data_IF_162524137649
#
_entry.id   IF_162524137649
#
_cell.length_a   1.000
_cell.length_b   1.000
_cell.length_c   1.000
_cell.angle_alpha   90.00
_cell.angle_beta   90.00
_cell.angle_gamma   90.00
#
_symmetry.space_group_name_H-M   'P 1'
#
loop_
_entity.id
_entity.type
_entity.pdbx_description
1 polymer ?
#
# COMPACT_ATOMS: atom_id res chain seq x y z
N UNK A 1 -0.05 -29.64 61.48
CA UNK A 1 0.71 -30.80 61.37
C UNK A 1 0.53 -31.22 59.57
N UNK A 2 1.60 -31.67 58.99
CA UNK A 2 2.68 -31.60 59.13
C UNK A 2 3.96 -30.98 57.97
N UNK A 3 4.98 -31.06 58.64
CA UNK A 3 6.15 -30.12 58.05
C UNK A 3 6.51 -31.45 56.71
N UNK A 4 7.31 -30.57 56.10
CA UNK A 4 8.72 -31.32 54.91
C UNK A 4 9.66 -30.77 54.61
N UNK A 5 10.77 -30.61 54.85
CA UNK A 5 12.11 -30.04 54.36
C UNK A 5 12.68 -31.21 53.63
N UNK A 6 13.20 -30.42 52.31
CA UNK A 6 14.28 -30.97 51.53
C UNK A 6 15.28 -30.41 50.91
N UNK A 7 16.50 -30.11 50.79
CA UNK A 7 17.33 -29.55 50.32
C UNK A 7 18.17 -30.81 49.49
N UNK A 8 18.72 -30.04 48.15
CA UNK A 8 20.13 -30.66 47.47
C UNK A 8 20.14 -30.01 46.65
N UNK A 9 21.64 -28.98 46.59
CA UNK A 9 22.38 -28.78 45.28
C UNK A 9 23.16 -29.82 44.56
N UNK A 10 23.29 -28.96 43.51
CA UNK A 10 24.44 -30.19 42.37
C UNK A 10 24.68 -29.35 41.23
N UNK A 11 25.90 -28.93 41.17
CA UNK A 11 26.87 -28.45 40.63
C UNK A 11 27.40 -29.33 39.16
N UNK A 12 27.63 -28.77 37.98
CA UNK A 12 28.31 -29.33 37.06
C UNK A 12 28.56 -28.57 35.78
N UNK A 13 29.82 -28.37 35.19
CA UNK A 13 30.33 -27.29 34.60
C UNK A 13 30.66 -27.66 33.10
N UNK A 14 30.10 -26.28 31.83
CA UNK A 14 30.64 -26.56 30.98
C UNK A 14 30.59 -27.41 29.39
N UNK A 15 31.09 -27.19 28.31
CA UNK A 15 30.96 -25.75 27.30
C UNK A 15 30.28 -25.60 25.92
N UNK A 16 30.44 -24.48 25.73
CA UNK A 16 30.80 -23.91 24.01
C UNK A 16 29.20 -24.68 23.24
N UNK A 17 28.61 -23.56 22.67
CA UNK A 17 27.77 -23.56 21.73
C UNK A 17 27.84 -22.23 20.92
N UNK A 18 27.68 -21.98 20.43
CA UNK A 18 27.62 -20.84 19.39
C UNK A 18 26.58 -20.93 18.62
N UNK A 19 25.57 -19.84 18.61
CA UNK A 19 23.99 -19.55 18.83
C UNK A 19 24.03 -18.78 17.66
N UNK A 20 24.20 -18.65 16.51
CA UNK A 20 24.10 -17.66 15.25
C UNK A 20 23.01 -16.83 15.63
N UNK A 21 23.01 -15.43 16.09
CA UNK A 21 22.02 -14.66 15.31
C UNK A 21 20.89 -14.93 14.56
N UNK A 22 19.87 -14.84 15.31
CA UNK A 22 18.63 -15.24 14.60
C UNK A 22 18.04 -13.79 14.12
N UNK A 23 18.75 -12.78 13.23
CA UNK A 23 18.40 -12.01 12.15
C UNK A 23 17.07 -12.53 11.49
N UNK A 24 15.90 -12.23 12.00
CA UNK A 24 14.67 -11.99 11.41
C UNK A 24 14.96 -11.59 10.18
N UNK A 25 14.41 -11.80 9.01
CA UNK A 25 14.28 -10.61 7.68
C UNK A 25 13.20 -9.50 7.89
N UNK A 26 13.60 -8.33 7.93
CA UNK A 26 12.65 -7.07 7.88
C UNK A 26 11.55 -7.61 7.06
N UNK A 27 10.22 -7.32 7.94
CA UNK A 27 9.13 -7.56 7.81
C UNK A 27 8.60 -6.67 7.08
N UNK A 28 9.15 -6.16 5.59
CA UNK A 28 8.64 -4.47 4.87
C UNK A 28 8.07 -4.53 4.09
N UNK A 29 6.96 -4.92 3.83
CA UNK A 29 5.51 -4.68 3.68
C UNK A 29 4.76 -4.14 4.63
N UNK A 30 4.68 -4.37 5.44
CA UNK A 30 3.80 -4.10 6.69
C UNK A 30 4.01 -2.66 7.15
N UNK A 31 5.28 -2.15 7.08
CA UNK A 31 5.96 -1.58 7.15
C UNK A 31 5.30 -0.52 6.53
N UNK A 32 5.82 -0.75 5.39
CA UNK A 32 5.07 0.44 3.97
C UNK A 32 3.70 0.46 3.64
N UNK A 33 2.66 -0.30 4.48
CA UNK A 33 1.21 -0.22 4.71
C UNK A 33 1.02 0.56 5.79
N UNK A 34 1.80 0.39 6.63
CA UNK A 34 1.69 1.33 7.52
C UNK A 34 2.56 3.17 7.78
N UNK A 35 3.30 3.05 6.57
CA UNK A 35 4.33 4.32 6.33
C UNK A 35 3.00 4.81 5.33
N UNK A 36 1.97 4.04 4.24
CA UNK A 36 0.62 4.23 3.56
C UNK A 36 0.03 5.35 4.45
N UNK A 37 -0.29 4.89 5.46
CA UNK A 37 -1.56 4.75 6.88
C UNK A 37 -1.02 6.19 7.40
N UNK A 38 0.14 6.30 7.93
CA UNK A 38 1.12 7.44 8.28
C UNK A 38 1.45 9.07 7.36
N UNK A 39 1.42 8.51 6.23
CA UNK A 39 1.03 9.02 4.96
C UNK A 39 0.09 10.01 5.05
N UNK A 40 -1.13 9.30 4.91
CA UNK A 40 -2.54 9.41 4.72
C UNK A 40 -2.98 10.73 5.84
N UNK A 41 -2.00 11.05 6.80
CA UNK A 41 -1.71 12.27 7.82
C UNK A 41 -1.54 13.03 7.59
N UNK A 42 0.23 13.07 6.69
CA UNK A 42 0.92 14.09 6.49
C UNK A 42 -0.24 14.84 5.01
N UNK A 43 -0.94 14.02 4.34
CA UNK A 43 -1.52 14.66 3.27
C UNK A 43 -2.78 15.85 3.38
N UNK A 44 -3.01 16.23 4.46
CA UNK A 44 -3.64 17.21 5.07
C UNK A 44 -3.20 18.49 4.52
N UNK A 45 -1.56 18.73 4.89
CA UNK A 45 -1.06 19.97 4.75
C UNK A 45 -0.80 20.26 3.09
N UNK A 46 -0.63 19.53 2.00
CA UNK A 46 -0.28 19.62 0.45
C UNK A 46 -1.21 19.38 -0.25
N UNK A 47 -2.57 19.05 0.53
CA UNK A 47 -3.82 19.22 -0.63
C UNK A 47 -4.13 20.90 -0.35
N UNK A 48 -4.20 21.14 -1.66
CA UNK A 48 -4.81 22.49 -1.50
C UNK A 48 -6.46 22.92 -0.25
N UNK A 49 -6.72 23.90 -0.27
CA UNK A 49 -8.03 24.00 0.60
C UNK A 49 -8.77 23.95 -0.31
N UNK A 50 -8.76 23.67 -1.63
CA UNK A 50 -10.34 23.31 -2.21
C UNK A 50 -10.71 22.00 -2.05
N UNK A 51 -11.86 22.16 -1.27
CA UNK A 51 -12.35 20.80 -1.24
C UNK A 51 -13.44 20.80 -2.79
N UNK A 52 -12.32 20.39 -3.50
CA UNK A 52 -12.94 20.40 -5.20
C UNK A 52 -14.00 19.53 -5.00
N UNK A 53 -14.66 18.76 -4.60
CA UNK A 53 -15.31 18.07 -4.63
C UNK A 53 -16.42 18.19 -3.26
N UNK A 54 -17.28 19.25 -2.85
CA UNK A 54 -18.30 18.81 -1.24
C UNK A 54 -18.54 17.48 -1.13
N UNK A 55 -18.20 17.00 -0.56
CA UNK A 55 -18.99 15.60 -0.20
C UNK A 55 -20.74 15.68 0.03
N UNK A 56 -20.93 16.43 0.35
CA UNK A 56 -22.39 16.77 0.70
C UNK A 56 -23.18 17.22 -0.60
N UNK A 57 -22.78 18.00 -1.78
CA UNK A 57 -23.16 18.90 -2.67
C UNK A 57 -23.14 17.94 -4.10
N UNK A 58 -25.11 17.34 -5.10
CA UNK A 58 -25.21 17.08 -6.24
C UNK A 58 -23.62 16.59 -7.31
N UNK A 59 -23.05 15.90 -7.58
CA UNK A 59 -21.82 16.30 -8.61
C UNK A 59 -22.57 16.63 -9.78
N UNK A 60 -21.51 17.73 -10.77
CA UNK A 60 -22.02 18.18 -11.52
C UNK A 60 -21.35 18.21 -13.06
N UNK A 61 -21.89 18.29 -14.08
CA UNK A 61 -21.06 17.39 -15.14
C UNK A 61 -19.64 18.90 -15.10
N UNK A 62 -20.06 19.70 -14.71
CA UNK A 62 -18.58 20.76 -14.28
C UNK A 62 -17.57 19.95 -13.75
N UNK A 63 -18.24 19.15 -12.43
CA UNK A 63 -16.95 18.83 -11.48
C UNK A 63 -16.46 17.46 -11.84
N UNK A 64 -17.06 16.89 -12.83
CA UNK A 64 -16.58 15.57 -13.83
C UNK A 64 -15.59 16.59 -14.76
N UNK A 65 -15.52 17.03 -15.45
CA UNK A 65 -14.79 17.91 -16.39
C UNK A 65 -13.72 18.19 -15.80
N UNK A 66 -13.83 18.72 -14.49
CA UNK A 66 -12.69 19.39 -13.83
C UNK A 66 -11.55 17.91 -13.10
N UNK A 67 -12.47 16.85 -12.76
CA UNK A 67 -11.34 16.17 -12.19
C UNK A 67 -10.41 15.38 -13.88
N UNK A 68 -11.17 15.27 -14.81
CA UNK A 68 -10.75 14.81 -16.58
C UNK A 68 -9.51 15.93 -16.72
N UNK A 69 -9.74 17.09 -16.21
CA UNK A 69 -8.82 17.91 -16.45
C UNK A 69 -7.35 17.54 -15.65
N UNK A 70 -8.14 17.61 -14.13
CA UNK A 70 -6.39 17.27 -13.16
C UNK A 70 -5.96 16.09 -13.41
N UNK A 71 -6.80 14.70 -14.15
CA UNK A 71 -6.45 13.29 -13.91
C UNK A 71 -5.13 13.39 -14.98
N UNK A 72 -5.73 14.20 -16.45
CA UNK A 72 -4.91 14.15 -17.73
C UNK A 72 -3.42 14.84 -17.62
N UNK A 73 -3.99 15.97 -16.60
CA UNK A 73 -2.28 16.86 -16.14
C UNK A 73 -1.38 16.42 -15.62
N UNK A 74 -2.27 15.11 -14.52
CA UNK A 74 -1.25 14.57 -13.41
C UNK A 74 -0.71 13.28 -13.87
N UNK A 75 -1.68 13.04 -15.13
CA UNK A 75 -0.81 11.69 -16.09
C UNK A 75 0.06 12.41 -16.96
N UNK A 76 -0.14 13.81 -17.30
CA UNK A 76 0.87 14.08 -18.48
C UNK A 76 2.03 14.86 -17.95
N UNK A 77 2.27 14.70 -16.58
CA UNK A 77 3.58 15.33 -15.96
C UNK A 77 3.86 14.47 -15.10
N UNK A 78 3.58 13.36 -14.45
CA UNK A 78 3.68 12.21 -14.60
C UNK A 78 4.61 11.44 -15.80
N UNK A 79 4.11 11.36 -16.84
CA UNK A 79 4.68 10.74 -17.97
C UNK A 79 5.75 11.41 -18.36
N UNK A 80 6.21 12.92 -18.38
CA UNK A 80 6.74 13.55 -18.71
C UNK A 80 8.45 13.04 -17.37
N UNK A 81 7.79 13.14 -16.47
CA UNK A 81 9.14 12.40 -15.23
C UNK A 81 9.63 11.38 -15.23
N UNK A 82 8.85 10.17 -15.88
CA UNK A 82 8.65 8.96 -15.96
C UNK A 82 9.93 8.90 -17.34
N UNK A 83 10.30 9.55 -18.09
CA UNK A 83 11.36 9.35 -19.64
C UNK A 83 12.62 9.72 -18.61
N UNK A 84 12.76 10.24 -17.60
CA UNK A 84 14.02 9.96 -16.65
C UNK A 84 14.25 8.84 -15.97
N UNK A 85 13.60 8.14 -15.99
CA UNK A 85 13.58 6.43 -14.80
C UNK A 85 14.45 5.88 -15.32
N UNK A 86 16.02 5.43 -15.28
CA UNK A 86 16.74 4.44 -15.90
C UNK A 86 17.26 3.68 -14.87
N UNK A 87 16.22 2.55 -14.06
CA UNK A 87 16.86 1.15 -13.19
C UNK A 87 15.32 0.76 -11.84
N UNK A 88 15.99 -0.25 -11.33
CA UNK A 88 15.05 -1.16 -10.63
C UNK A 88 14.41 -0.02 -8.95
N UNK A 89 15.61 0.80 -8.78
CA UNK A 89 14.87 2.26 -7.69
C UNK A 89 14.24 3.05 -8.55
N UNK A 90 14.24 3.13 -9.62
CA UNK A 90 13.25 4.14 -10.24
C UNK A 90 11.84 3.67 -10.68
N UNK A 91 12.11 1.98 -10.76
CA UNK A 91 10.41 1.55 -11.13
C UNK A 91 9.66 1.93 -9.53
N UNK A 92 10.61 1.83 -8.91
CA UNK A 92 9.97 1.72 -6.90
C UNK A 92 9.05 3.32 -7.28
N UNK A 93 10.17 4.47 -7.20
CA UNK A 93 9.17 5.64 -7.02
C UNK A 93 8.16 6.20 -8.34
N UNK A 94 8.36 5.74 -9.19
CA UNK A 94 7.46 5.53 -10.15
C UNK A 94 6.07 5.03 -9.98
N UNK A 95 6.17 4.00 -9.28
CA UNK A 95 4.84 3.58 -8.68
C UNK A 95 4.72 4.11 -7.61
N UNK A 96 5.21 4.67 -6.85
CA UNK A 96 4.53 5.39 -5.53
C UNK A 96 4.46 6.59 -6.04
N UNK A 97 5.03 7.35 -6.90
CA UNK A 97 4.08 8.92 -7.50
C UNK A 97 2.66 8.39 -8.49
N UNK A 98 2.63 7.22 -8.88
CA UNK A 98 1.50 6.98 -9.68
C UNK A 98 0.27 6.61 -9.09
N UNK A 99 0.37 5.41 -7.83
CA UNK A 99 -0.46 5.13 -6.70
C UNK A 99 -1.65 6.08 -6.14
N UNK A 100 -0.84 7.11 -6.03
CA UNK A 100 -1.58 8.28 -5.24
C UNK A 100 -3.02 8.35 -6.45
N UNK A 101 -1.82 8.84 -7.42
CA UNK A 101 -2.74 9.76 -8.86
C UNK A 101 -4.12 9.12 -9.30
N UNK A 102 -3.72 7.75 -9.02
CA UNK A 102 -5.26 6.57 -10.13
C UNK A 102 -5.73 6.55 -8.75
N UNK A 103 -5.27 6.51 -6.83
CA UNK A 103 -6.39 6.29 -6.25
C UNK A 103 -7.55 7.49 -5.73
N UNK A 104 -7.17 8.81 -5.95
CA UNK A 104 -7.41 9.98 -5.82
C UNK A 104 -8.72 9.80 -6.92
N UNK A 105 -8.11 9.72 -8.28
CA UNK A 105 -9.15 9.50 -9.75
C UNK A 105 -10.39 8.91 -9.18
N UNK A 106 -9.58 7.71 -8.88
CA UNK A 106 -10.39 6.69 -8.42
C UNK A 106 -12.05 7.33 -7.65
N UNK A 107 -11.46 7.07 -6.34
CA UNK A 107 -12.20 6.98 -5.19
C UNK A 107 -13.75 8.59 -5.50
N UNK A 108 -12.68 9.93 -6.12
CA UNK A 108 -13.92 10.92 -6.82
C UNK A 108 -15.00 10.24 -7.39
N UNK A 109 -14.41 8.98 -8.77
CA UNK A 109 -15.37 8.68 -9.36
C UNK A 109 -16.08 7.75 -8.54
N UNK A 110 -15.56 6.90 -7.59
CA UNK A 110 -17.00 6.40 -6.57
C UNK A 110 -17.91 6.86 -6.32
N UNK A 111 -17.05 8.23 -5.68
CA UNK A 111 -17.99 9.22 -4.84
C UNK A 111 -19.06 10.18 -6.13
N UNK A 112 -18.68 10.08 -6.81
CA UNK A 112 -19.85 10.79 -8.11
C UNK A 112 -20.36 10.04 -8.95
N UNK A 113 -20.37 8.39 -8.35
CA UNK A 113 -21.72 7.58 -8.74
C UNK A 113 -22.36 7.36 -7.89
N UNK A 114 -22.20 7.23 -6.80
CA UNK A 114 -22.60 6.83 -5.56
C UNK A 114 -23.49 7.88 -4.89
N UNK A 115 -23.23 9.52 -5.76
CA UNK A 115 -24.21 10.52 -5.16
C UNK A 115 -24.97 10.53 -6.07
N UNK A 116 -25.07 10.00 -7.27
CA UNK A 116 -26.21 9.78 -8.26
C UNK A 116 -26.57 8.77 -8.19
N UNK A 117 -26.32 6.94 -8.07
CA UNK A 117 -26.96 6.13 -7.67
C UNK A 117 -26.11 4.98 -6.93
N UNK A 118 -26.34 4.98 -5.84
CA UNK A 118 -25.53 4.23 -4.33
C UNK A 118 -25.45 3.36 -4.93
N UNK A 119 -26.01 1.95 -5.27
CA UNK A 119 -25.79 0.72 -5.90
C UNK A 119 -24.81 0.73 -6.91
N UNK A 120 -24.94 1.51 -7.97
CA UNK A 120 -23.68 1.65 -8.76
C UNK A 120 -22.72 1.99 -8.46
N UNK A 121 -22.30 3.15 -6.94
CA UNK A 121 -21.33 3.52 -6.46
C UNK A 121 -20.73 2.31 -5.70
N UNK A 122 -21.53 1.62 -5.28
CA UNK A 122 -21.11 0.65 -4.09
C UNK A 122 -20.47 -1.15 -5.24
N UNK A 123 -21.05 -1.41 -6.36
CA UNK A 123 -20.92 -2.06 -7.28
C UNK A 123 -19.38 -1.51 -8.10
N UNK A 124 -19.35 -0.37 -8.03
CA UNK A 124 -18.07 0.10 -8.94
C UNK A 124 -16.98 -0.06 -7.90
N UNK A 125 -17.07 0.03 -6.62
CA UNK A 125 -15.82 0.06 -5.57
C UNK A 125 -15.53 -1.44 -5.32
N UNK A 126 -16.85 -2.29 -5.37
CA UNK A 126 -16.58 -3.88 -5.58
C UNK A 126 -15.74 -4.34 -6.37
N UNK A 127 -15.76 -4.04 -7.63
CA UNK A 127 -14.91 -3.83 -8.40
C UNK A 127 -13.50 -3.66 -8.60
N UNK A 128 -13.57 -2.22 -8.23
CA UNK A 128 -12.19 -2.23 -8.35
C UNK A 128 -11.55 -2.92 -7.05
N UNK A 129 -11.89 -2.90 -5.75
CA UNK A 129 -11.44 -3.75 -5.09
C UNK A 129 -10.77 -5.22 -5.19
N UNK A 130 -11.74 -5.92 -6.15
CA UNK A 130 -11.37 -6.82 -6.74
C UNK A 130 -10.65 -6.76 -7.48
N UNK A 131 -10.50 -5.97 -8.72
CA UNK A 131 -9.20 -5.85 -9.13
C UNK A 131 -7.71 -5.54 -8.84
N UNK A 132 -7.75 -4.77 -7.90
CA UNK A 132 -6.63 -4.32 -6.80
C UNK A 132 -6.14 -5.55 -6.15
N UNK A 133 -7.36 -6.75 -5.50
CA UNK A 133 -6.58 -8.17 -4.98
C UNK A 133 -6.04 -9.17 -6.25
N UNK A 134 -6.97 -8.89 -7.05
CA UNK A 134 -6.30 -9.86 -8.37
C UNK A 134 -5.01 -9.34 -8.53
N UNK A 135 -4.72 -7.80 -9.26
CA UNK A 135 -3.58 -7.66 -9.10
C UNK A 135 -1.94 -7.78 -8.36
N UNK A 136 -2.89 -7.83 -6.84
CA UNK A 136 -1.78 -8.16 -5.74
C UNK A 136 -1.37 -9.94 -6.32
N UNK A 137 -2.44 -10.63 -6.14
CA UNK A 137 -2.01 -12.01 -6.07
C UNK A 137 -1.59 -12.49 -7.57
N UNK A 138 -1.33 -11.64 -8.96
CA UNK A 138 -0.23 -12.02 -10.11
C UNK A 138 0.66 -11.61 -9.34
N UNK A 139 0.91 -10.44 -8.87
CA UNK A 139 2.11 -9.58 -8.91
C UNK A 139 2.77 -10.58 -7.40
N UNK A 140 2.11 -11.62 -6.49
CA UNK A 140 3.03 -12.29 -5.60
C UNK A 140 3.30 -13.63 -6.32
N UNK A 141 2.15 -13.85 -7.39
CA UNK A 141 2.95 -15.32 -7.95
C UNK A 141 4.11 -15.26 -9.26
N UNK A 142 4.05 -13.77 -9.81
CA UNK A 142 5.15 -13.74 -10.39
C UNK A 142 6.69 -13.63 -9.46
N UNK A 143 6.70 -12.81 -7.99
CA UNK A 143 7.30 -12.72 -7.41
C UNK A 143 7.80 -14.40 -7.02
N UNK A 144 7.31 -15.35 -6.68
CA UNK A 144 7.37 -16.59 -6.32
C UNK A 144 8.18 -17.25 -7.30
N UNK A 145 7.57 -16.86 -8.94
CA UNK A 145 7.85 -17.45 -9.99
C UNK A 145 9.41 -17.23 -10.31
N UNK A 146 9.61 -16.14 -9.98
CA UNK A 146 11.28 -15.33 -10.10
C UNK A 146 12.02 -16.12 -9.07
N UNK A 147 11.37 -16.55 -7.86
CA UNK A 147 12.15 -16.91 -6.71
C UNK A 147 13.15 -18.43 -7.31
N UNK A 148 11.68 -18.91 -7.69
CA UNK A 148 12.00 -20.54 -7.86
C UNK A 148 12.97 -20.89 -8.93
N UNK A 149 13.23 -19.96 -10.01
CA UNK A 149 14.12 -19.77 -10.90
C UNK A 149 15.26 -19.54 -10.73
N UNK A 150 15.27 -18.86 -9.68
CA UNK A 150 16.50 -18.10 -9.29
C UNK A 150 17.22 -19.01 -8.12
N UNK A 151 16.69 -20.29 -7.50
CA UNK A 151 17.05 -21.10 -7.22
C UNK A 151 17.55 -22.43 -7.38
N UNK A 152 17.19 -22.50 -9.13
CA UNK A 152 17.36 -23.90 -10.04
C UNK A 152 18.61 -23.14 -11.00
N UNK A 153 19.40 -22.50 -10.82
CA UNK A 153 20.05 -21.64 -11.45
C UNK A 153 21.14 -21.24 -10.57
#
# INVERSE_FOLDING_TARGET
ATAGLGTAAGSSAGPDGGAVGSTSPPDGIKDLLAEASTLSSQWKEDMPEAVLFPSNKPTSRADAAILDKWITKSFMSYAQRSVEFQGDEDLIKTVEELVPILSIGLHEIVRQVTQHCLERGVVLEKIWRTYVDLFERALNETKASLRRNKEKT
#
